data_IF_608368691586
#
_entry.id   IF_608368691586
#
_cell.length_a   1.000
_cell.length_b   1.000
_cell.length_c   1.000
_cell.angle_alpha   90.00
_cell.angle_beta   90.00
_cell.angle_gamma   90.00
#
_symmetry.space_group_name_H-M   'P 1'
#
loop_
_entity.id
_entity.type
_entity.pdbx_description
1 polymer ?
#
# COMPACT_ATOMS: atom_id res chain seq x y z
N UNK A 1 -14.30 4.80 13.46
CA UNK A 1 -13.61 3.48 13.37
C UNK A 1 -12.60 3.74 13.68
N UNK A 2 -11.70 2.65 14.38
CA UNK A 2 -9.86 2.53 14.69
C UNK A 2 -9.23 2.71 13.41
N UNK A 3 -8.16 3.32 12.92
CA UNK A 3 -7.48 3.11 12.07
C UNK A 3 -6.24 1.88 12.63
N UNK A 4 -5.75 0.92 11.38
CA UNK A 4 -4.76 0.36 11.89
C UNK A 4 -3.67 0.56 10.64
N UNK A 5 -2.68 1.14 11.58
CA UNK A 5 -1.51 1.00 10.70
C UNK A 5 -0.04 0.25 10.71
N UNK A 6 0.61 -0.01 9.90
CA UNK A 6 2.21 -0.89 9.99
C UNK A 6 2.67 -0.19 9.18
N UNK A 7 4.26 -0.20 9.54
CA UNK A 7 5.37 0.13 8.97
C UNK A 7 6.38 -1.10 8.79
N UNK A 8 6.66 -1.02 7.49
CA UNK A 8 7.70 -2.13 7.15
C UNK A 8 8.99 -1.52 6.29
N UNK A 9 10.04 -1.57 7.11
CA UNK A 9 11.12 -1.18 6.79
C UNK A 9 11.87 -1.93 5.23
N UNK A 10 11.81 -1.16 4.06
CA UNK A 10 12.66 -1.72 2.98
C UNK A 10 13.30 -0.89 2.22
N UNK A 11 14.48 -0.98 1.63
CA UNK A 11 15.40 -0.30 0.82
C UNK A 11 14.79 -0.09 -0.80
N UNK A 12 13.67 -0.88 -1.02
CA UNK A 12 12.79 -0.77 -2.41
C UNK A 12 11.46 -0.56 -2.38
N UNK A 13 10.62 1.07 -1.58
CA UNK A 13 9.68 0.98 -1.19
C UNK A 13 8.53 0.60 -2.78
N UNK A 14 9.40 1.44 -3.52
CA UNK A 14 7.92 1.73 -4.75
C UNK A 14 8.21 0.25 -5.65
N UNK A 15 9.14 -0.73 -5.49
CA UNK A 15 9.01 -1.87 -5.86
C UNK A 15 7.69 -2.75 -5.37
N UNK A 16 8.13 -2.90 -3.93
CA UNK A 16 7.11 -3.23 -3.05
C UNK A 16 5.74 -3.21 -3.42
N UNK A 17 5.19 -1.68 -3.25
CA UNK A 17 4.01 -1.27 -3.38
C UNK A 17 2.95 -1.78 -4.98
N UNK A 18 4.54 -1.53 -5.85
CA UNK A 18 3.58 -2.10 -7.39
C UNK A 18 3.63 -3.31 -7.51
N UNK A 19 4.52 -4.92 -6.61
CA UNK A 19 4.24 -6.13 -6.97
C UNK A 19 2.89 -5.99 -6.03
N UNK A 20 2.87 -5.11 -4.76
CA UNK A 20 1.27 -5.80 -4.41
C UNK A 20 0.18 -5.33 -4.61
N UNK A 21 0.22 -3.88 -5.37
CA UNK A 21 -0.89 -3.67 -6.39
C UNK A 21 -1.28 -5.09 -7.35
N UNK A 22 0.08 -5.41 -8.65
CA UNK A 22 -0.28 -6.12 -9.52
C UNK A 22 -0.54 -7.58 -8.58
N UNK A 23 0.01 -8.24 -7.61
CA UNK A 23 -0.78 -9.28 -6.84
C UNK A 23 -2.22 -8.76 -6.21
N UNK A 24 -2.93 -7.92 -6.12
CA UNK A 24 -4.09 -7.60 -5.52
C UNK A 24 -4.65 -7.17 -6.67
N UNK A 25 -4.39 -6.54 -7.73
CA UNK A 25 -5.37 -6.30 -8.73
C UNK A 25 -6.30 -7.63 -9.47
N UNK A 26 -5.58 -8.42 -9.14
CA UNK A 26 -6.91 -9.69 -9.14
C UNK A 26 -7.87 -10.52 -8.27
N UNK A 27 -7.71 -9.56 -7.02
CA UNK A 27 -8.45 -9.87 -5.81
C UNK A 27 -9.18 -8.52 -5.27
N UNK A 28 -8.72 -7.62 -5.68
CA UNK A 28 -9.37 -5.85 -5.14
C UNK A 28 -9.21 -5.08 -6.02
N UNK A 29 -10.22 -4.05 -6.00
CA UNK A 29 -9.33 -2.60 -7.12
C UNK A 29 -8.32 -2.30 -6.45
N UNK A 30 -7.28 -2.32 -6.92
CA UNK A 30 -5.97 -1.58 -6.79
C UNK A 30 -5.59 -1.02 -7.22
N UNK A 31 -5.47 0.94 -6.84
CA UNK A 31 -4.73 2.21 -7.84
C UNK A 31 -3.81 2.34 -7.40
N UNK A 32 -2.97 3.23 -8.54
CA UNK A 32 -1.61 3.76 -8.10
C UNK A 32 -1.95 5.15 -7.89
N UNK A 33 -2.28 5.52 -7.18
CA UNK A 33 -2.68 7.60 -7.18
C UNK A 33 -1.20 8.02 -7.19
N UNK A 34 -0.19 8.36 -8.12
CA UNK A 34 0.43 9.06 -7.90
C UNK A 34 1.54 8.37 -7.52
N UNK A 35 3.30 9.31 -7.74
CA UNK A 35 4.19 8.23 -7.26
C UNK A 35 4.56 7.65 -5.86
N UNK A 36 3.99 6.28 -6.39
CA UNK A 36 4.11 5.41 -5.34
C UNK A 36 2.44 5.26 -4.25
N UNK A 37 1.64 5.77 -4.03
CA UNK A 37 0.65 5.31 -3.59
C UNK A 37 0.00 4.15 -3.82
N UNK A 38 -0.40 3.31 -3.12
CA UNK A 38 -1.55 2.20 -4.00
C UNK A 38 -3.21 2.48 -2.79
N UNK A 39 -4.36 2.42 -3.33
CA UNK A 39 -5.43 2.37 -2.75
C UNK A 39 -6.35 1.11 -3.06
N UNK A 40 -6.59 0.08 -2.62
CA UNK A 40 -7.25 -1.49 -2.89
C UNK A 40 -8.46 -1.46 -1.83
N UNK A 41 -9.51 -1.52 -3.05
CA UNK A 41 -10.77 -1.65 -2.75
C UNK A 41 -11.11 -2.54 -1.17
N UNK A 42 -10.18 -3.22 -0.28
CA UNK A 42 -10.21 -2.91 1.29
C UNK A 42 -10.07 -2.01 1.62
N UNK A 43 -10.24 -1.05 2.14
CA UNK A 43 -10.37 0.31 2.29
C UNK A 43 -8.65 0.90 3.23
N UNK A 44 -7.88 0.22 2.63
CA UNK A 44 -6.06 0.62 2.40
C UNK A 44 -5.81 1.17 1.64
N UNK A 45 -4.48 1.90 2.56
CA UNK A 45 -3.54 2.45 1.84
C UNK A 45 -2.07 2.68 1.90
N UNK A 46 -1.26 2.33 0.99
CA UNK A 46 -0.15 2.04 0.97
C UNK A 46 1.25 3.31 0.71
N UNK A 47 1.33 3.87 1.27
CA UNK A 47 2.28 5.04 1.44
C UNK A 47 3.94 4.68 1.24
N UNK A 48 4.67 4.36 -0.12
CA UNK A 48 6.09 4.12 -0.20
C UNK A 48 6.63 5.52 0.97
N UNK A 49 7.27 5.66 1.86
CA UNK A 49 8.33 6.23 2.87
C UNK A 49 9.69 6.31 2.37
N UNK A 50 10.45 7.14 2.70
CA UNK A 50 11.98 7.09 2.24
C UNK A 50 12.59 5.41 2.82
N UNK A 51 12.19 4.91 3.99
CA UNK A 51 12.66 3.91 4.56
C UNK A 51 11.78 2.92 4.62
N UNK A 52 11.10 2.87 3.90
CA UNK A 52 9.84 1.77 3.99
C UNK A 52 8.60 2.07 2.80
N UNK A 53 7.59 1.16 3.93
CA UNK A 53 6.46 1.29 3.08
C UNK A 53 5.41 1.21 4.42
N UNK A 54 4.12 2.53 4.70
CA UNK A 54 3.47 2.53 5.56
C UNK A 54 1.97 2.03 4.74
N UNK A 55 1.60 1.32 5.54
CA UNK A 55 0.26 0.47 5.55
C UNK A 55 -0.81 0.69 6.46
N UNK A 56 -1.88 1.72 6.00
CA UNK A 56 -2.99 2.26 7.02
C UNK A 56 -4.06 1.40 6.36
N UNK A 57 -4.92 0.53 7.44
CA UNK A 57 -6.68 0.12 7.10
C UNK A 57 -7.55 0.16 7.69
N UNK A 58 -8.38 1.04 7.09
CA UNK A 58 -9.77 1.06 8.06
C UNK A 58 -10.45 -0.34 8.36
N UNK A 59 -10.66 -0.61 9.44
CA UNK A 59 -11.70 -1.55 10.10
C UNK A 59 -13.20 -1.80 10.16
#
# INVERSE_FOLDING_TARGET
>A
MPLSTAHVATARPERYVKQLISHMGHRATAELTGPGRGDDRLDCVMLPVRDGVTLARKR
#
